data_IF_390227223465
#
_entry.id   IF_390227223465
#
_cell.length_a   1.000
_cell.length_b   1.000
_cell.length_c   1.000
_cell.angle_alpha   90.00
_cell.angle_beta   90.00
_cell.angle_gamma   90.00
#
_symmetry.space_group_name_H-M   'P 1'
#
loop_
_entity.id
_entity.type
_entity.pdbx_description
1 polymer ?
#
# COMPACT_ATOMS: atom_id res chain seq x y z
N UNK A 1 -64.26 49.81 9.15
CA UNK A 1 -63.07 50.38 8.69
C UNK A 1 -61.99 49.13 8.35
N UNK A 2 -61.52 48.21 9.85
CA UNK A 2 -60.54 47.77 10.46
C UNK A 2 -60.71 46.26 9.26
N UNK A 3 -61.78 45.94 8.87
CA UNK A 3 -62.06 44.32 8.66
C UNK A 3 -61.64 44.32 7.07
N UNK A 4 -61.85 45.56 5.92
CA UNK A 4 -61.91 45.63 4.98
C UNK A 4 -60.04 45.86 4.74
N UNK A 5 -59.41 46.64 5.55
CA UNK A 5 -58.05 46.56 5.15
C UNK A 5 -57.08 45.31 5.05
N UNK A 6 -57.52 44.39 6.79
CA UNK A 6 -57.19 42.78 6.25
C UNK A 6 -57.28 41.93 6.00
N UNK A 7 -58.40 42.23 5.03
CA UNK A 7 -59.04 40.94 3.75
C UNK A 7 -57.58 41.83 2.45
N UNK A 8 -57.64 43.13 2.33
CA UNK A 8 -56.95 43.76 1.16
C UNK A 8 -55.55 43.39 1.48
N UNK A 9 -54.83 43.20 2.72
CA UNK A 9 -53.32 42.92 2.45
C UNK A 9 -53.18 41.36 1.78
N UNK A 10 -54.26 40.65 2.67
CA UNK A 10 -54.25 38.94 2.74
C UNK A 10 -54.16 38.46 1.59
N UNK A 11 -54.58 39.37 0.34
CA UNK A 11 -55.00 38.95 -0.80
C UNK A 11 -54.28 39.46 -1.31
N UNK A 12 -53.30 40.97 -1.35
CA UNK A 12 -52.06 41.10 -1.87
C UNK A 12 -50.89 40.26 -1.89
N UNK A 13 -51.13 39.36 -0.24
CA UNK A 13 -49.96 38.63 -0.43
C UNK A 13 -49.95 37.48 -0.70
N UNK A 14 -51.38 36.86 -0.68
CA UNK A 14 -51.68 35.51 -1.94
C UNK A 14 -51.07 36.24 -3.21
N UNK A 15 -51.70 37.05 -4.08
CA UNK A 15 -51.17 37.14 -5.37
C UNK A 15 -49.65 37.27 -4.85
N UNK A 16 -49.02 37.47 -4.38
CA UNK A 16 -47.37 38.11 -4.23
C UNK A 16 -47.01 36.58 -4.19
N UNK A 17 -47.30 35.76 -3.33
CA UNK A 17 -46.92 34.39 -2.71
C UNK A 17 -47.06 33.79 -4.97
N UNK A 18 -47.88 33.41 -4.95
CA UNK A 18 -48.99 33.17 -6.66
C UNK A 18 -47.36 33.93 -7.88
N UNK A 19 -47.22 34.71 -7.65
CA UNK A 19 -46.61 35.58 -8.79
C UNK A 19 -45.35 35.21 -8.53
N UNK A 20 -44.40 35.37 -7.45
CA UNK A 20 -42.84 34.32 -7.16
C UNK A 20 -42.85 33.02 -7.15
N UNK A 21 -44.40 32.30 -6.79
CA UNK A 21 -44.30 30.83 -7.80
C UNK A 21 -44.03 30.78 -9.19
N UNK A 22 -44.99 31.62 -9.99
CA UNK A 22 -45.04 32.02 -11.34
C UNK A 22 -43.28 32.05 -11.85
N UNK A 23 -43.06 33.08 -11.33
CA UNK A 23 -41.60 33.47 -11.39
C UNK A 23 -40.65 32.30 -11.36
N UNK A 24 -40.59 31.59 -10.08
CA UNK A 24 -39.69 30.56 -9.90
C UNK A 24 -40.16 29.22 -10.57
N UNK A 25 -41.42 29.28 -11.45
CA UNK A 25 -41.65 28.08 -12.42
C UNK A 25 -40.82 27.90 -13.63
N UNK A 26 -40.91 29.58 -14.23
CA UNK A 26 -40.53 29.92 -15.03
C UNK A 26 -38.97 30.04 -14.98
N UNK A 27 -38.56 30.87 -14.27
CA UNK A 27 -37.05 30.96 -14.15
C UNK A 27 -36.57 29.31 -13.89
N UNK A 28 -36.90 28.47 -13.41
CA UNK A 28 -37.03 26.84 -13.78
C UNK A 28 -36.84 26.37 -14.67
N UNK A 29 -37.69 26.81 -15.86
CA UNK A 29 -37.58 26.60 -17.46
C UNK A 29 -36.89 27.68 -18.03
N UNK A 30 -36.17 27.98 -17.90
CA UNK A 30 -35.58 28.99 -18.41
C UNK A 30 -34.18 29.45 -17.52
N UNK A 31 -33.16 28.37 -17.22
CA UNK A 31 -31.74 28.74 -16.68
C UNK A 31 -31.32 29.57 -17.34
N UNK A 32 -31.05 29.83 -18.71
CA UNK A 32 -30.14 30.90 -19.32
C UNK A 32 -30.59 31.91 -19.21
N UNK A 33 -31.26 32.75 -18.29
CA UNK A 33 -31.60 33.40 -18.24
C UNK A 33 -31.40 33.87 -16.47
N UNK A 34 -30.87 33.09 -15.93
CA UNK A 34 -30.10 33.64 -14.70
C UNK A 34 -28.84 33.79 -14.17
N UNK A 35 -28.90 34.84 -13.39
CA UNK A 35 -27.08 34.90 -12.83
C UNK A 35 -26.13 33.77 -12.81
N UNK A 36 -25.17 34.08 -13.48
CA UNK A 36 -23.99 33.05 -13.51
C UNK A 36 -23.88 32.03 -12.57
N UNK A 37 -24.18 32.61 -11.25
CA UNK A 37 -23.76 31.92 -9.64
C UNK A 37 -24.93 30.91 -9.20
N UNK A 38 -26.72 31.25 -9.98
CA UNK A 38 -27.76 30.09 -9.86
C UNK A 38 -27.64 29.41 -11.21
N UNK A 39 -26.89 29.92 -12.52
CA UNK A 39 -27.10 28.78 -13.54
C UNK A 39 -26.44 27.19 -12.85
N UNK A 40 -25.41 27.00 -12.35
CA UNK A 40 -24.98 25.78 -12.70
C UNK A 40 -26.06 24.91 -11.33
N UNK A 41 -26.91 25.64 -10.82
CA UNK A 41 -28.20 24.94 -9.85
C UNK A 41 -28.73 24.22 -10.22
N UNK A 42 -29.12 24.78 -11.62
CA UNK A 42 -30.43 24.35 -12.63
C UNK A 42 -30.39 24.28 -13.68
N UNK A 43 -28.38 24.04 -14.11
CA UNK A 43 -28.47 23.69 -15.27
C UNK A 43 -27.85 21.69 -15.07
N UNK A 44 -29.13 20.79 -14.89
CA UNK A 44 -28.88 19.33 -14.51
C UNK A 44 -28.12 19.39 -16.56
N UNK A 45 -27.23 18.55 -16.82
CA UNK A 45 -26.66 18.54 -17.67
C UNK A 45 -27.56 17.20 -18.13
N UNK A 46 -27.97 17.38 -19.26
CA UNK A 46 -29.08 16.62 -20.18
C UNK A 46 -28.74 14.94 -20.00
N UNK A 47 -27.40 15.06 -20.18
CA UNK A 47 -26.60 13.75 -20.33
C UNK A 47 -27.03 12.88 -18.68
N UNK A 48 -26.27 13.47 -17.89
CA UNK A 48 -26.97 13.26 -16.20
C UNK A 48 -28.36 12.30 -15.99
N UNK A 49 -29.65 13.27 -16.57
CA UNK A 49 -30.63 12.79 -16.63
C UNK A 49 -30.74 11.71 -17.52
N UNK A 50 -30.14 11.52 -18.53
CA UNK A 50 -30.22 10.82 -19.63
C UNK A 50 -29.95 9.23 -18.73
N UNK A 51 -28.75 8.99 -18.09
CA UNK A 51 -28.13 8.42 -17.12
C UNK A 51 -29.26 8.07 -15.75
N UNK A 52 -29.28 8.91 -15.08
CA UNK A 52 -30.30 8.70 -13.99
C UNK A 52 -31.81 8.16 -14.82
N UNK A 53 -32.37 8.32 -15.43
CA UNK A 53 -33.55 7.71 -16.24
C UNK A 53 -33.59 6.37 -16.85
N UNK A 54 -32.28 5.90 -17.12
CA UNK A 54 -31.73 4.54 -17.06
C UNK A 54 -32.01 3.72 -16.22
N UNK A 55 -31.13 4.52 -15.25
CA UNK A 55 -31.05 3.65 -13.77
C UNK A 55 -32.17 3.01 -13.25
N UNK A 56 -33.25 4.23 -13.17
CA UNK A 56 -34.61 4.40 -12.88
C UNK A 56 -35.38 2.75 -13.21
N UNK A 57 -35.37 3.28 -14.79
CA UNK A 57 -36.42 2.25 -15.86
C UNK A 57 -35.61 0.73 -15.58
N UNK A 58 -34.11 0.62 -14.97
CA UNK A 58 -33.84 -1.08 -15.55
C UNK A 58 -33.94 -1.19 -14.04
N UNK A 59 -34.28 -0.24 -12.81
CA UNK A 59 -34.32 -0.58 -11.61
C UNK A 59 -35.89 -0.95 -11.43
N UNK A 60 -36.49 -0.59 -12.23
CA UNK A 60 -38.21 -0.56 -11.95
C UNK A 60 -38.93 -1.85 -13.34
N UNK A 61 -37.77 -1.90 -14.22
CA UNK A 61 -38.50 -2.92 -15.23
C UNK A 61 -37.55 -4.24 -15.53
N UNK A 62 -36.29 -4.38 -14.95
CA UNK A 62 -36.02 -5.52 -15.04
C UNK A 62 -36.03 -6.88 -14.20
N UNK A 63 -36.24 -7.79 -15.07
CA UNK A 63 -36.81 -9.13 -14.55
C UNK A 63 -36.30 -9.50 -13.01
N UNK A 64 -35.10 -9.35 -12.93
CA UNK A 64 -34.64 -9.81 -11.48
C UNK A 64 -34.73 -8.38 -10.45
N UNK A 65 -34.58 -8.63 -9.23
CA UNK A 65 -34.34 -7.12 -8.37
C UNK A 65 -33.01 -6.75 -8.43
N UNK A 66 -32.57 -5.60 -8.64
CA UNK A 66 -31.13 -4.68 -8.93
C UNK A 66 -31.71 -3.14 -8.26
N UNK A 67 -30.99 -3.13 -7.23
CA UNK A 67 -31.11 -1.48 -6.80
C UNK A 67 -30.46 -0.48 -7.37
N UNK A 68 -30.74 0.96 -7.52
CA UNK A 68 -30.89 1.59 -7.66
C UNK A 68 -28.58 1.89 -7.48
N UNK A 69 -28.55 1.66 -6.50
CA UNK A 69 -26.99 2.04 -5.45
C UNK A 69 -26.19 0.96 -6.53
N UNK A 70 -26.31 -0.12 -6.50
CA UNK A 70 -25.63 -1.25 -7.88
C UNK A 70 -25.59 -0.93 -8.96
N UNK A 71 -26.58 0.16 -9.74
CA UNK A 71 -26.46 0.44 -11.23
C UNK A 71 -25.65 1.70 -10.60
N UNK A 72 -26.05 2.63 -9.96
CA UNK A 72 -24.84 3.85 -10.17
C UNK A 72 -23.55 3.30 -9.84
N UNK A 73 -23.00 2.44 -8.98
CA UNK A 73 -21.57 1.88 -8.90
C UNK A 73 -21.46 1.31 -9.95
N UNK A 74 -22.08 0.85 -10.83
CA UNK A 74 -22.04 0.05 -12.00
C UNK A 74 -21.59 1.16 -12.97
N UNK A 75 -22.24 2.05 -13.00
CA UNK A 75 -22.60 3.58 -14.38
C UNK A 75 -20.83 4.09 -13.88
N UNK A 76 -20.50 4.08 -12.63
CA UNK A 76 -19.55 5.12 -12.08
C UNK A 76 -18.19 4.05 -13.14
N UNK A 77 -18.20 3.21 -12.51
CA UNK A 77 -17.30 1.91 -12.95
C UNK A 77 -16.84 2.06 -14.81
N UNK A 78 -17.98 2.29 -14.99
CA UNK A 78 -17.90 2.60 -16.56
C UNK A 78 -17.48 3.41 -17.09
N UNK A 79 -18.00 4.37 -16.28
CA UNK A 79 -17.21 5.97 -16.59
C UNK A 79 -15.52 5.81 -16.55
N UNK A 80 -15.34 5.45 -15.27
CA UNK A 80 -13.82 5.36 -15.64
C UNK A 80 -13.37 4.62 -16.05
N UNK A 81 -13.70 3.07 -16.73
CA UNK A 81 -13.25 2.08 -18.10
C UNK A 81 -12.90 2.72 -18.92
N UNK A 82 -14.08 3.53 -19.11
CA UNK A 82 -13.64 4.18 -20.60
C UNK A 82 -12.87 4.74 -20.91
N UNK A 83 -12.23 5.54 -19.79
CA UNK A 83 -10.60 5.88 -20.13
C UNK A 83 -9.35 5.19 -20.54
N UNK A 84 -9.97 3.99 -20.99
CA UNK A 84 -8.81 2.77 -21.18
C UNK A 84 -7.68 2.96 -20.33
N UNK A 85 -7.13 3.10 -19.26
CA UNK A 85 -6.74 3.42 -18.20
C UNK A 85 -6.47 2.40 -17.50
N UNK A 86 -5.89 1.45 -16.70
CA UNK A 86 -5.83 0.26 -16.50
C UNK A 86 -5.60 0.71 -14.78
N UNK A 87 -5.13 1.77 -14.47
CA UNK A 87 -4.74 2.47 -13.44
C UNK A 87 -5.71 3.08 -12.64
N UNK A 88 -6.80 3.49 -13.48
CA UNK A 88 -8.07 4.43 -13.17
C UNK A 88 -9.42 3.68 -12.62
N UNK A 89 -9.64 3.39 -11.32
CA UNK A 89 -10.83 2.84 -10.85
C UNK A 89 -11.56 3.55 -9.81
N UNK A 90 -13.10 2.85 -10.11
CA UNK A 90 -14.18 3.32 -8.96
C UNK A 90 -14.05 2.52 -7.91
N UNK A 91 -13.55 3.09 -6.77
CA UNK A 91 -14.03 2.00 -5.39
C UNK A 91 -15.15 2.77 -4.84
N UNK A 92 -16.13 1.39 -4.61
CA UNK A 92 -17.11 1.10 -3.88
C UNK A 92 -17.16 1.61 -2.16
N UNK A 93 -18.15 2.42 -1.32
CA UNK A 93 -18.06 2.47 -0.16
C UNK A 93 -16.99 1.75 0.53
N UNK A 94 -17.77 -0.04 0.40
CA UNK A 94 -17.04 -1.25 0.94
C UNK A 94 -15.60 -1.40 0.33
N UNK A 95 -15.22 -1.11 -0.37
CA UNK A 95 -13.88 -1.40 -1.23
C UNK A 95 -12.42 -0.19 -1.04
N UNK A 96 -13.18 1.41 -0.81
CA UNK A 96 -12.97 2.21 -0.31
C UNK A 96 -12.45 2.27 1.48
N UNK A 97 -13.25 1.79 1.64
CA UNK A 97 -13.37 1.70 3.64
C UNK A 97 -12.07 0.64 3.83
N UNK A 98 -11.85 -0.46 2.91
CA UNK A 98 -10.92 -1.67 3.12
C UNK A 98 -9.75 -0.88 2.97
N UNK A 99 -9.60 -0.25 1.72
CA UNK A 99 -8.15 0.15 1.20
C UNK A 99 -7.61 1.27 1.73
N UNK A 100 -8.38 1.71 3.11
CA UNK A 100 -7.60 2.65 3.43
C UNK A 100 -7.47 1.98 5.22
N UNK A 101 -7.72 1.01 5.32
CA UNK A 101 -7.33 0.59 6.32
C UNK A 101 -5.77 -0.23 6.01
N UNK A 102 -4.61 -0.09 6.92
CA UNK A 102 -3.15 -0.66 6.01
C UNK A 102 -3.53 -2.23 6.43
N UNK A 103 -2.66 -3.20 5.84
CA UNK A 103 -2.79 -4.28 5.71
C UNK A 103 -2.17 -4.96 7.59
N UNK A 104 -3.41 -5.40 8.58
CA UNK A 104 -3.43 -5.59 9.61
C UNK A 104 -4.36 -6.94 9.75
N UNK A 105 -3.50 -7.81 10.52
CA UNK A 105 -3.93 -9.31 10.92
C UNK A 105 -4.16 -9.13 12.32
N UNK A 106 -4.84 -10.03 13.00
CA UNK A 106 -5.02 -9.87 14.22
C UNK A 106 -4.47 -11.49 14.55
N UNK A 107 -3.32 -10.84 15.58
CA UNK A 107 -3.28 -12.05 16.23
C UNK A 107 -2.06 -11.59 17.27
N UNK A 108 -0.95 -12.64 17.42
CA UNK A 108 -0.09 -12.37 18.48
C UNK A 108 1.45 -11.47 17.98
N UNK A 109 1.42 -12.10 16.68
CA UNK A 109 3.04 -11.85 15.44
C UNK A 109 4.05 -12.48 15.37
N UNK A 110 3.57 -13.69 15.02
CA UNK A 110 4.04 -14.39 14.51
C UNK A 110 3.77 -15.12 12.76
N UNK A 111 4.93 -15.26 12.20
CA UNK A 111 4.70 -16.32 11.43
C UNK A 111 5.05 -17.38 11.85
N UNK A 112 3.89 -18.53 10.95
CA UNK A 112 4.13 -20.01 11.09
C UNK A 112 4.20 -20.77 10.27
N UNK A 113 4.72 -21.95 10.08
CA UNK A 113 4.47 -23.29 9.10
C UNK A 113 3.96 -24.39 9.93
N UNK A 114 3.16 -25.21 9.03
CA UNK A 114 2.91 -26.71 9.59
C UNK A 114 4.09 -27.30 9.77
N UNK A 115 4.48 -28.04 10.69
CA UNK A 115 5.78 -28.74 11.00
C UNK A 115 5.22 -30.14 10.55
N UNK A 116 6.58 -31.04 10.09
CA UNK A 116 6.75 -32.00 8.80
C UNK A 116 6.32 -33.59 9.59
N UNK A 117 6.58 -33.46 11.01
CA UNK A 117 5.97 -34.40 11.79
C UNK A 117 4.72 -34.76 11.73
N UNK A 118 3.85 -33.82 11.68
CA UNK A 118 2.38 -32.99 11.83
C UNK A 118 1.71 -32.60 13.11
N UNK A 119 2.99 -32.20 14.16
CA UNK A 119 2.98 -31.94 15.34
C UNK A 119 2.60 -30.87 16.04
N UNK A 120 2.44 -29.63 15.31
CA UNK A 120 1.95 -28.39 15.71
C UNK A 120 2.36 -27.14 14.61
N UNK A 121 2.51 -26.17 15.09
CA UNK A 121 3.05 -25.02 14.09
C UNK A 121 4.25 -24.24 14.86
N UNK A 122 5.00 -24.60 13.55
CA UNK A 122 6.50 -24.28 13.49
C UNK A 122 6.82 -22.84 13.02
N UNK A 123 7.23 -22.14 14.58
CA UNK A 123 7.42 -20.33 14.62
C UNK A 123 9.01 -20.28 13.47
N UNK A 124 8.31 -19.11 12.38
CA UNK A 124 9.22 -19.58 11.42
C UNK A 124 9.94 -18.04 11.78
N UNK A 125 8.91 -16.94 12.44
CA UNK A 125 9.44 -15.39 12.70
C UNK A 125 8.57 -14.90 13.82
N UNK A 126 9.21 -14.42 14.39
CA UNK A 126 8.69 -13.11 15.31
C UNK A 126 8.69 -11.86 14.83
N UNK A 127 7.83 -11.51 15.04
CA UNK A 127 7.66 -9.80 14.48
C UNK A 127 8.25 -8.66 15.77
N UNK A 128 8.65 -7.87 15.59
CA UNK A 128 9.73 -7.24 16.67
C UNK A 128 7.84 -6.27 17.13
N UNK A 129 8.08 -5.70 18.20
CA UNK A 129 6.71 -4.96 19.08
C UNK A 129 5.46 -5.66 19.31
N UNK A 130 5.11 -6.74 18.81
CA UNK A 130 4.29 -8.26 19.09
C UNK A 130 4.13 -8.43 20.28
N UNK A 131 2.92 -9.06 20.76
CA UNK A 131 2.63 -9.86 21.96
C UNK A 131 3.83 -11.16 21.74
N UNK A 132 4.21 -11.17 21.04
CA UNK A 132 5.26 -12.66 20.94
C UNK A 132 6.37 -12.19 21.26
N UNK A 133 6.76 -10.97 20.69
CA UNK A 133 8.23 -10.93 20.80
C UNK A 133 8.23 -10.82 22.08
N UNK A 134 7.31 -9.22 23.20
CA UNK A 134 7.18 -9.08 24.14
C UNK A 134 7.37 -10.53 25.48
N UNK A 135 6.99 -11.29 25.19
CA UNK A 135 6.86 -12.59 25.97
C UNK A 135 8.06 -13.61 25.33
N UNK A 136 8.85 -13.15 24.92
CA UNK A 136 10.13 -13.86 24.47
C UNK A 136 9.77 -14.80 23.61
N UNK A 137 9.12 -15.78 22.71
CA UNK A 137 8.74 -16.12 21.79
C UNK A 137 10.03 -16.44 20.66
N UNK A 138 10.32 -17.11 20.35
CA UNK A 138 11.96 -17.23 19.49
C UNK A 138 11.10 -17.99 18.20
N UNK A 139 12.08 -18.29 17.02
CA UNK A 139 12.26 -18.62 15.63
C UNK A 139 12.56 -20.22 16.04
N UNK A 140 11.89 -20.83 15.45
CA UNK A 140 12.21 -21.90 15.69
C UNK A 140 11.36 -23.30 17.16
N UNK A 141 10.65 -22.38 17.51
CA UNK A 141 9.80 -22.78 18.58
C UNK A 141 8.49 -23.72 18.05
N UNK A 142 8.54 -24.99 18.59
CA UNK A 142 7.23 -25.06 18.05
C UNK A 142 6.09 -25.51 18.87
N UNK A 143 4.59 -24.59 18.21
CA UNK A 143 3.51 -24.67 18.86
C UNK A 143 2.87 -25.68 19.19
N UNK A 144 2.46 -26.63 20.34
CA UNK A 144 1.86 -28.03 20.27
C UNK A 144 0.80 -28.27 20.43
N UNK A 145 -0.12 -26.98 21.27
CA UNK A 145 -1.40 -26.98 21.49
C UNK A 145 -1.66 -25.21 21.67
N UNK A 146 -2.87 -25.00 21.27
CA UNK A 146 -3.59 -23.58 21.77
C UNK A 146 -4.65 -23.96 22.53
N UNK A 147 -5.09 -23.38 23.67
CA UNK A 147 -5.87 -22.76 24.48
C UNK A 147 -6.49 -24.65 24.93
N UNK A 148 -5.35 -25.18 25.38
CA UNK A 148 -5.46 -26.52 25.60
C UNK A 148 -5.80 -27.35 24.80
N UNK A 149 -6.19 -27.37 23.52
CA UNK A 149 -6.66 -28.11 22.01
C UNK A 149 -5.20 -28.57 21.67
N UNK A 150 -4.52 -29.56 21.53
CA UNK A 150 -3.99 -30.40 20.64
C UNK A 150 -3.84 -29.67 19.30
N UNK A 151 -2.72 -29.48 18.81
CA UNK A 151 -2.47 -29.41 17.27
C UNK A 151 -2.09 -30.15 16.18
N UNK A 152 -1.84 -32.14 17.26
CA UNK A 152 -1.45 -32.96 16.55
C UNK A 152 -2.64 -33.28 15.75
N UNK A 153 -2.03 -33.74 14.13
CA UNK A 153 -2.92 -33.75 12.96
C UNK A 153 -3.83 -32.92 12.92
N UNK A 154 -3.92 -31.81 12.89
CA UNK A 154 -4.49 -30.69 12.54
C UNK A 154 -3.61 -30.34 10.89
N UNK A 155 -4.90 -30.01 9.86
CA UNK A 155 -4.31 -29.15 9.24
C UNK A 155 -3.67 -27.90 9.26
N UNK A 156 -2.50 -27.37 8.80
CA UNK A 156 -1.98 -25.91 9.00
C UNK A 156 -3.06 -24.97 9.08
N UNK A 157 -3.81 -24.78 8.32
CA UNK A 157 -4.96 -23.88 8.49
C UNK A 157 -5.68 -23.58 9.59
N UNK A 158 -6.03 -25.07 9.99
CA UNK A 158 -7.40 -24.92 11.00
C UNK A 158 -5.96 -24.69 12.58
N UNK A 159 -5.12 -24.86 12.89
CA UNK A 159 -3.98 -24.82 13.47
C UNK A 159 -3.80 -23.44 13.57
N UNK A 160 -3.94 -22.67 12.56
CA UNK A 160 -3.69 -20.95 12.52
C UNK A 160 -4.30 -20.29 12.87
N UNK A 161 -6.27 -20.95 12.61
CA UNK A 161 -6.94 -20.78 13.33
C UNK A 161 -7.04 -20.31 14.41
N UNK A 162 -7.09 -21.40 15.49
CA UNK A 162 -6.81 -21.16 16.39
C UNK A 162 -5.86 -20.13 16.78
N UNK A 163 -4.99 -19.82 16.60
CA UNK A 163 -3.93 -19.02 17.39
C UNK A 163 -4.43 -17.57 16.64
N UNK A 164 -5.23 -17.02 15.90
CA UNK A 164 -5.89 -15.63 15.19
C UNK A 164 -7.20 -15.82 16.28
N UNK A 165 -7.43 -14.98 16.27
CA UNK A 165 -8.99 -14.09 16.79
C UNK A 165 -8.98 -12.76 17.11
N UNK A 166 -9.81 -12.07 17.83
CA UNK A 166 -10.45 -10.81 18.08
C UNK A 166 -9.54 -10.04 18.73
N UNK A 167 -9.18 -9.14 18.73
CA UNK A 167 -8.02 -7.91 19.52
C UNK A 167 -8.38 -8.10 20.57
N UNK A 168 -7.54 -7.85 21.87
CA UNK A 168 -8.10 -7.86 22.92
C UNK A 168 -8.33 -9.00 23.78
N UNK A 169 -8.33 -10.06 23.14
CA UNK A 169 -8.81 -11.62 23.64
C UNK A 169 -7.23 -12.50 23.97
N UNK A 170 -7.42 -13.43 24.72
CA UNK A 170 -6.29 -13.72 25.54
C UNK A 170 -5.84 -15.37 24.33
N UNK A 171 -4.81 -15.62 24.32
CA UNK A 171 -4.71 -16.87 23.86
C UNK A 171 -3.65 -17.85 24.60
N UNK A 172 -3.58 -19.03 24.71
CA UNK A 172 -2.77 -19.84 25.68
C UNK A 172 -2.17 -20.91 24.53
N UNK A 173 -1.12 -20.74 24.88
CA UNK A 173 0.50 -21.84 23.83
C UNK A 173 0.77 -22.39 24.48
N UNK A 174 0.93 -23.82 24.20
CA UNK A 174 2.19 -24.56 25.05
C UNK A 174 2.91 -24.97 23.90
N UNK A 175 4.07 -24.79 23.88
CA UNK A 175 5.11 -24.73 23.28
C UNK A 175 6.14 -25.67 23.94
N UNK A 176 6.81 -26.45 22.82
CA UNK A 176 8.41 -27.32 23.04
C UNK A 176 9.11 -26.13 22.40
N UNK A 177 10.24 -26.12 23.28
CA UNK A 177 11.31 -25.55 22.96
C UNK A 177 12.41 -26.40 21.31
N UNK A 178 12.82 -26.42 21.34
CA UNK A 178 13.94 -26.82 19.72
C UNK A 178 15.03 -27.23 20.66
N UNK A 179 14.68 -28.73 20.68
CA UNK A 179 16.42 -29.05 20.95
C UNK A 179 17.72 -28.08 20.59
N UNK A 180 18.86 -27.86 21.33
CA UNK A 180 20.19 -27.09 21.13
C UNK A 180 20.56 -27.98 19.81
N UNK A 181 21.16 -27.66 18.68
CA UNK A 181 21.29 -28.43 18.02
C UNK A 181 23.30 -28.83 17.93
N UNK A 182 23.68 -28.98 19.26
CA UNK A 182 25.51 -28.81 19.16
C UNK A 182 24.76 -29.79 21.02
N UNK A 183 24.96 -30.84 21.53
CA UNK A 183 25.26 -31.16 23.01
C UNK A 183 24.35 -32.11 24.04
N UNK A 184 22.97 -32.11 23.59
CA UNK A 184 22.24 -32.23 24.94
C UNK A 184 22.16 -33.71 24.83
N UNK A 185 22.16 -34.30 26.51
CA UNK A 185 21.78 -36.00 26.09
C UNK A 185 20.86 -36.58 25.34
N UNK A 186 20.56 -37.46 24.41
CA UNK A 186 19.83 -38.18 23.98
C UNK A 186 18.94 -38.80 24.91
N UNK A 187 17.72 -38.54 25.05
CA UNK A 187 16.72 -39.37 26.19
C UNK A 187 15.62 -38.60 26.62
N UNK A 188 15.91 -36.97 27.27
CA UNK A 188 14.79 -36.61 28.17
C UNK A 188 13.91 -35.53 26.81
N UNK A 189 12.06 -35.88 27.02
CA UNK A 189 11.32 -35.48 26.29
C UNK A 189 11.91 -33.70 26.10
N UNK A 190 11.56 -33.44 25.13
CA UNK A 190 11.78 -31.38 25.47
C UNK A 190 10.79 -30.82 26.05
N UNK A 191 11.61 -29.65 27.06
CA UNK A 191 10.37 -29.33 28.07
C UNK A 191 9.58 -28.39 27.50
N UNK A 192 7.67 -28.81 27.76
CA UNK A 192 6.70 -28.02 27.51
C UNK A 192 6.62 -26.89 28.62
N UNK A 193 6.42 -25.44 27.75
CA UNK A 193 6.44 -24.36 28.71
C UNK A 193 4.66 -23.37 28.55
N UNK A 194 3.92 -22.64 29.34
CA UNK A 194 3.12 -22.31 28.30
C UNK A 194 2.84 -20.91 28.42
N UNK A 195 2.61 -20.47 27.59
CA UNK A 195 2.57 -18.87 27.52
C UNK A 195 1.07 -18.06 27.25
N UNK A 196 0.52 -17.41 28.11
CA UNK A 196 -0.79 -16.37 27.65
C UNK A 196 -0.54 -15.50 26.98
N UNK A 197 -0.95 -15.21 25.86
CA UNK A 197 -0.89 -13.78 24.75
C UNK A 197 -2.20 -13.60 25.01
N UNK A 198 -2.03 -11.99 24.58
CA UNK A 198 -3.18 -11.05 24.60
C UNK A 198 -3.01 -10.77 23.19
N UNK A 199 -4.02 -11.38 22.36
CA UNK A 199 -3.78 -10.59 20.71
C UNK A 199 -4.27 -9.33 20.55
N UNK A 200 -3.72 -8.78 19.34
CA UNK A 200 -3.45 -7.36 19.30
C UNK A 200 -3.38 -7.50 17.52
N UNK A 201 -4.01 -6.46 17.29
CA UNK A 201 -3.81 -6.14 15.88
C UNK A 201 -2.52 -5.79 15.69
N UNK A 202 -2.09 -6.55 14.42
CA UNK A 202 -0.40 -6.43 14.27
C UNK A 202 -0.21 -5.89 12.95
N UNK A 203 0.52 -4.87 12.57
CA UNK A 203 0.88 -4.33 11.23
C UNK A 203 1.74 -5.38 10.89
N UNK A 204 1.76 -6.39 9.85
CA UNK A 204 2.79 -6.40 9.09
C UNK A 204 3.86 -6.05 8.77
N UNK A 205 5.20 -6.24 9.52
CA UNK A 205 6.31 -5.92 8.71
C UNK A 205 6.58 -5.25 7.31
N UNK A 206 6.69 -4.78 6.58
CA UNK A 206 7.01 -3.99 5.43
C UNK A 206 8.90 -4.63 4.80
N UNK A 207 9.39 -4.65 5.71
CA UNK A 207 10.71 -4.60 5.77
C UNK A 207 11.67 -5.92 6.41
N UNK A 208 12.46 -6.78 5.91
CA UNK A 208 13.38 -7.52 6.53
C UNK A 208 14.83 -7.48 5.92
N UNK A 209 15.60 -8.02 6.93
CA UNK A 209 16.68 -7.50 7.03
C UNK A 209 17.62 -8.83 6.98
N UNK A 210 19.25 -8.90 6.93
CA UNK A 210 19.90 -9.84 7.14
C UNK A 210 21.73 -9.77 6.88
N UNK A 211 22.23 -10.04 7.55
CA UNK A 211 23.65 -9.91 7.43
C UNK A 211 24.35 -10.80 6.39
N UNK A 212 24.94 -10.46 5.39
CA UNK A 212 25.38 -11.51 5.01
C UNK A 212 26.86 -11.99 5.05
N UNK A 213 27.49 -12.55 4.74
CA UNK A 213 29.29 -12.58 4.65
C UNK A 213 29.82 -13.31 3.39
N UNK A 214 30.37 -12.21 2.37
CA UNK A 214 30.68 -12.68 1.36
C UNK A 214 32.37 -11.96 1.75
N UNK A 215 33.50 -13.19 0.78
CA UNK A 215 34.93 -13.03 0.93
C UNK A 215 35.26 -12.26 2.20
N UNK A 216 35.09 -12.85 3.47
CA UNK A 216 35.31 -12.54 4.46
C UNK A 216 34.33 -10.77 4.84
N UNK A 217 33.60 -10.36 4.47
CA UNK A 217 33.01 -8.84 4.22
C UNK A 217 31.42 -9.34 4.53
N UNK A 218 30.97 -8.70 5.44
CA UNK A 218 29.88 -8.37 6.40
C UNK A 218 28.93 -7.33 5.58
N UNK A 219 28.04 -8.03 4.86
CA UNK A 219 27.14 -6.84 4.14
C UNK A 219 25.57 -7.27 4.78
N UNK A 220 24.74 -6.17 5.12
CA UNK A 220 23.50 -5.91 5.38
C UNK A 220 22.96 -5.84 3.81
N UNK A 221 21.42 -7.05 4.04
CA UNK A 221 20.40 -7.23 2.82
C UNK A 221 19.35 -6.47 3.61
N UNK A 222 18.79 -5.49 3.05
CA UNK A 222 16.92 -4.87 3.36
C UNK A 222 16.54 -4.59 2.26
N UNK A 223 15.11 -5.70 2.77
CA UNK A 223 14.52 -5.67 1.47
C UNK A 223 13.25 -5.18 2.39
N UNK A 224 12.34 -4.59 0.86
CA UNK A 224 11.22 -3.78 1.38
C UNK A 224 10.32 -4.35 0.35
N UNK A 225 9.38 -4.71 1.13
CA UNK A 225 7.60 -5.04 0.19
C UNK A 225 7.40 -4.06 -0.36
N UNK A 226 6.74 -3.01 0.43
CA UNK A 226 5.59 -2.06 -0.06
C UNK A 226 6.29 -0.64 0.82
N UNK A 227 5.95 0.40 0.12
CA UNK A 227 5.87 1.75 0.84
C UNK A 227 4.31 2.02 0.99
N UNK A 228 4.27 1.42 2.17
CA UNK A 228 3.31 1.95 3.13
C UNK A 228 3.22 3.01 4.34
N UNK A 229 2.89 3.68 4.62
CA UNK A 229 2.78 5.02 5.49
C UNK A 229 3.63 3.91 6.95
N UNK A 230 5.03 4.72 6.98
CA UNK A 230 5.90 4.42 8.07
C UNK A 230 6.91 3.64 7.78
N UNK A 231 6.80 2.66 6.57
CA UNK A 231 8.15 1.64 5.63
C UNK A 231 9.50 3.02 6.06
N UNK A 232 9.61 4.23 5.80
CA UNK A 232 10.98 4.99 6.06
C UNK A 232 11.37 4.22 7.23
N UNK A 233 10.62 5.12 8.20
CA UNK A 233 10.80 4.11 9.46
C UNK A 233 11.71 3.08 9.86
N UNK A 234 10.98 2.27 9.33
CA UNK A 234 11.38 0.67 9.59
C UNK A 234 12.37 -0.24 8.41
N UNK A 235 12.94 1.18 7.21
CA UNK A 235 13.69 0.58 6.61
C UNK A 235 15.44 1.19 7.40
N UNK A 236 15.13 2.20 7.80
CA UNK A 236 15.93 3.31 8.37
C UNK A 236 16.57 2.49 9.86
N UNK A 237 15.41 1.59 10.65
CA UNK A 237 15.86 1.09 11.25
C UNK A 237 17.16 -0.21 11.15
N UNK A 238 16.58 -0.94 9.90
CA UNK A 238 16.47 -2.03 9.46
C UNK A 238 18.31 -2.06 9.15
N UNK A 239 18.46 -0.56 7.73
CA UNK A 239 19.87 -0.26 7.61
C UNK A 239 20.97 0.11 8.20
N UNK A 240 20.41 0.83 10.10
CA UNK A 240 20.95 1.47 11.31
C UNK A 240 21.49 -0.60 12.10
N UNK A 241 20.31 -1.15 12.05
CA UNK A 241 20.94 -2.38 12.72
C UNK A 241 21.73 -2.97 11.70
N UNK A 242 21.39 -3.22 10.79
CA UNK A 242 23.16 -3.83 9.98
C UNK A 242 24.04 -3.60 10.30
N UNK A 243 24.57 -2.18 9.67
CA UNK A 243 25.58 -1.41 10.09
C UNK A 243 26.02 -1.57 11.37
N UNK A 244 25.86 -1.49 12.57
CA UNK A 244 26.01 -2.08 14.25
C UNK A 244 26.30 -3.39 13.93
N UNK A 245 25.76 -4.07 13.52
CA UNK A 245 26.77 -6.08 13.20
C UNK A 245 27.82 -5.69 12.34
N UNK A 246 28.38 -4.46 11.98
CA UNK A 246 29.52 -4.77 11.28
C UNK A 246 29.09 -4.65 9.86
N UNK A 247 28.09 -4.43 9.61
CA UNK A 247 28.09 -4.54 7.79
C UNK A 247 28.93 -3.38 7.34
N UNK A 248 29.60 -3.43 5.96
CA UNK A 248 30.07 -2.18 5.07
C UNK A 248 29.81 -1.89 4.15
N UNK A 249 28.69 -2.25 4.09
CA UNK A 249 27.63 -2.03 2.63
C UNK A 249 26.27 -2.50 2.77
N UNK A 250 25.16 -1.94 2.27
CA UNK A 250 24.18 -2.38 1.79
C UNK A 250 23.69 -2.92 0.57
N UNK A 251 22.59 -3.67 0.43
CA UNK A 251 21.95 -4.43 -0.26
C UNK A 251 20.78 -3.65 -0.41
N UNK A 252 19.88 -2.94 -0.76
CA UNK A 252 18.72 -2.71 -0.90
C UNK A 252 17.73 -3.18 -1.81
N UNK A 253 16.88 -3.88 -1.58
CA UNK A 253 16.00 -5.47 -2.39
C UNK A 253 14.81 -5.11 -2.20
N UNK A 254 14.79 -4.51 -3.87
CA UNK A 254 13.08 -3.85 -3.87
C UNK A 254 12.40 -4.73 -5.22
N UNK A 255 12.62 -6.12 -5.20
CA UNK A 255 12.77 -7.30 -6.24
C UNK A 255 10.95 -7.37 -6.06
N UNK A 256 10.26 -7.56 -6.61
CA UNK A 256 8.67 -7.77 -6.55
C UNK A 256 7.99 -6.81 -5.81
N UNK A 257 8.46 -5.44 -5.36
CA UNK A 257 7.58 -4.30 -4.89
C UNK A 257 7.41 -3.22 -6.15
N UNK A 258 5.52 -3.37 -5.78
CA UNK A 258 4.66 -2.65 -7.08
C UNK A 258 4.87 -1.56 -6.44
N UNK A 259 5.60 -0.67 -5.69
CA UNK A 259 5.61 0.52 -5.05
C UNK A 259 4.61 1.09 -3.84
N UNK A 260 3.94 1.92 -3.80
CA UNK A 260 2.95 2.84 -2.76
C UNK A 260 3.20 4.48 -2.57
N UNK A 261 2.91 4.62 -1.31
CA UNK A 261 3.14 6.14 -1.00
C UNK A 261 4.30 6.95 -1.75
N UNK A 262 4.21 7.76 -2.68
CA UNK A 262 5.40 8.77 -3.03
C UNK A 262 6.06 9.21 -2.22
N UNK A 263 5.05 9.84 -0.63
CA UNK A 263 5.96 10.34 0.48
C UNK A 263 7.06 9.81 0.68
N UNK A 264 6.61 8.18 0.83
CA UNK A 264 7.13 7.78 1.32
C UNK A 264 8.38 7.12 0.61
N UNK A 265 8.23 7.26 -0.73
CA UNK A 265 9.60 7.23 -1.48
C UNK A 265 10.60 7.99 -1.77
N UNK A 266 10.33 9.14 -1.55
CA UNK A 266 11.06 10.37 -1.05
C UNK A 266 11.90 9.95 0.47
N UNK A 267 11.03 10.02 1.43
CA UNK A 267 11.69 9.49 2.87
C UNK A 267 12.66 8.31 3.03
N UNK A 268 11.98 7.45 2.35
CA UNK A 268 13.01 6.45 1.94
C UNK A 268 14.27 6.72 1.03
N UNK A 269 14.43 6.87 0.11
CA UNK A 269 15.75 7.36 -0.60
C UNK A 269 16.51 8.60 -0.12
N UNK A 270 15.50 9.18 0.89
CA UNK A 270 16.53 10.29 1.69
C UNK A 270 17.29 9.43 2.81
N UNK A 271 17.51 8.40 3.29
CA UNK A 271 18.03 7.59 3.83
C UNK A 271 19.36 7.61 3.38
N UNK A 272 19.43 7.52 1.76
CA UNK A 272 20.43 7.40 1.42
C UNK A 272 21.29 8.79 0.44
N UNK A 273 20.54 9.61 0.27
CA UNK A 273 20.50 10.69 -0.37
C UNK A 273 20.41 11.79 0.44
N UNK A 274 21.76 12.36 0.58
CA UNK A 274 22.06 13.59 1.21
C UNK A 274 21.08 15.25 1.01
N UNK A 275 21.19 15.07 -0.71
CA UNK A 275 20.72 16.10 -1.11
C UNK A 275 20.20 16.26 -2.25
N UNK A 276 19.40 17.03 -2.78
CA UNK A 276 19.06 17.17 -4.44
C UNK A 276 17.11 16.56 -4.45
N UNK A 277 17.32 16.41 -6.15
CA UNK A 277 15.70 16.43 -6.21
C UNK A 277 15.72 14.81 -6.09
N UNK A 278 14.49 13.80 -5.15
CA UNK A 278 14.18 12.76 -5.50
C UNK A 278 13.01 12.27 -6.82
N UNK A 279 11.84 13.41 -6.98
CA UNK A 279 11.07 13.59 -8.06
C UNK A 279 10.27 14.83 -8.02
N UNK A 280 9.80 14.23 -9.64
CA UNK A 280 9.24 16.18 -9.74
C UNK A 280 7.69 14.69 -10.43
N UNK A 281 6.93 15.88 -10.09
CA UNK A 281 5.28 15.38 -10.41
C UNK A 281 5.27 16.42 -11.41
N UNK A 282 4.25 16.21 -12.46
CA UNK A 282 3.61 17.16 -13.12
C UNK A 282 2.31 16.50 -13.50
N UNK A 283 1.01 17.62 -13.61
CA UNK A 283 -0.19 17.17 -14.35
C UNK A 283 -0.92 18.09 -14.67
N UNK A 284 -2.02 17.49 -15.28
CA UNK A 284 -2.67 18.59 -16.44
C UNK A 284 -3.30 19.39 -15.28
N UNK A 285 -3.87 19.36 -14.46
CA UNK A 285 -4.84 20.49 -13.45
C UNK A 285 -3.83 20.56 -11.92
N UNK A 286 -3.07 19.39 -11.90
CA UNK A 286 -1.86 19.27 -10.81
C UNK A 286 -0.92 20.42 -11.01
N UNK A 287 -0.72 20.86 -9.72
CA UNK A 287 0.64 21.75 -10.06
C UNK A 287 1.93 20.97 -10.13
N UNK A 288 2.91 21.52 -10.47
CA UNK A 288 4.53 20.58 -10.77
C UNK A 288 4.76 20.61 -9.74
N UNK A 289 5.07 19.92 -8.49
CA UNK A 289 5.44 19.68 -7.88
C UNK A 289 7.49 18.40 -7.65
N UNK A 290 7.95 19.12 -6.44
CA UNK A 290 9.20 18.63 -6.73
C UNK A 290 9.53 18.26 -5.38
N UNK A 291 10.15 16.78 -5.02
CA UNK A 291 10.15 16.46 -3.31
C UNK A 291 11.80 16.23 -3.91
N UNK A 292 12.34 16.64 -2.62
CA UNK A 292 13.95 16.56 -2.44
C UNK A 292 14.12 16.21 -1.36
N UNK A 293 15.16 15.61 -1.25
CA UNK A 293 15.90 14.87 0.16
C UNK A 293 15.53 15.78 1.33
N UNK A 294 15.47 14.98 2.75
CA UNK A 294 15.27 15.55 3.99
C UNK A 294 16.34 15.61 4.42
N UNK A 295 17.75 15.19 4.30
CA UNK A 295 19.07 15.75 4.52
C UNK A 295 19.65 14.94 5.84
N UNK A 296 18.66 13.62 6.17
CA UNK A 296 18.69 12.76 7.17
C UNK A 296 19.62 10.83 6.59
N UNK A 297 20.55 11.64 5.34
CA UNK A 297 21.25 10.41 4.67
C UNK A 297 22.44 9.67 5.94
N UNK A 298 22.66 8.32 5.85
CA UNK A 298 23.37 7.49 6.34
C UNK A 298 24.67 8.23 5.62
N UNK A 299 26.15 8.07 6.01
CA UNK A 299 27.14 8.26 5.53
C UNK A 299 27.20 7.39 3.96
N UNK A 300 27.82 8.65 2.82
CA UNK A 300 27.83 8.31 1.40
C UNK A 300 29.17 7.48 0.87
N UNK A 301 29.85 7.50 2.62
CA UNK A 301 31.02 6.61 2.00
C UNK A 301 31.07 4.97 2.12
N UNK A 302 29.59 4.72 2.86
CA UNK A 302 28.77 3.42 2.53
C UNK A 302 28.38 2.95 1.29
N UNK A 303 28.91 1.99 0.65
CA UNK A 303 28.71 1.68 -0.94
C UNK A 303 26.87 1.12 -0.74
N UNK A 304 25.93 1.67 -1.57
CA UNK A 304 24.95 0.97 -1.81
C UNK A 304 24.21 0.06 -2.91
N UNK A 305 23.77 -0.80 -2.57
CA UNK A 305 23.68 -1.93 -4.34
C UNK A 305 21.90 -1.48 -3.96
N UNK A 306 20.74 -1.09 -5.24
CA UNK A 306 19.47 -1.77 -5.34
C UNK A 306 19.57 -2.74 -6.24
N UNK A 307 18.73 -3.66 -5.79
CA UNK A 307 18.29 -5.28 -6.39
C UNK A 307 16.72 -4.87 -6.89
N UNK A 308 16.90 -5.27 -8.11
CA UNK A 308 15.37 -5.01 -9.13
C UNK A 308 14.94 -5.67 -9.77
N UNK A 309 13.71 -6.09 -10.19
CA UNK A 309 12.97 -7.39 -11.13
C UNK A 309 12.09 -6.50 -12.05
N UNK A 310 11.80 -7.17 -12.66
CA UNK A 310 10.42 -6.87 -13.74
C UNK A 310 9.19 -6.36 -12.83
N UNK A 311 8.76 -6.93 -11.74
CA UNK A 311 7.90 -6.32 -10.78
C UNK A 311 8.22 -5.26 -10.16
N UNK A 312 9.56 -4.44 -9.77
CA UNK A 312 9.66 -3.22 -9.60
C UNK A 312 9.12 -2.23 -10.12
N UNK A 313 7.99 -1.53 -9.07
CA UNK A 313 7.16 -0.59 -10.16
C UNK A 313 7.19 0.66 -9.07
N UNK A 314 6.48 2.04 -9.94
CA UNK A 314 6.34 3.36 -9.27
C UNK A 314 6.75 3.62 -7.94
N UNK A 315 6.55 3.91 -6.77
CA UNK A 315 7.58 4.53 -5.74
C UNK A 315 9.00 3.44 -5.60
N UNK A 316 9.03 2.55 -6.31
CA UNK A 316 10.18 1.66 -6.07
C UNK A 316 11.12 1.85 -7.26
N UNK A 317 10.62 2.32 -8.47
CA UNK A 317 11.23 3.16 -9.20
C UNK A 317 11.86 4.51 -9.14
N UNK A 318 10.82 5.07 -8.74
CA UNK A 318 11.15 6.49 -8.00
C UNK A 318 12.58 6.53 -7.00
N UNK A 319 12.36 5.63 -6.11
CA UNK A 319 13.63 5.12 -5.37
C UNK A 319 14.47 4.95 -6.03
N UNK A 320 14.80 4.00 -6.83
CA UNK A 320 15.80 3.06 -7.62
C UNK A 320 16.58 4.23 -8.47
N UNK A 321 15.61 5.06 -9.49
CA UNK A 321 16.01 6.31 -10.06
C UNK A 321 16.50 7.25 -9.45
N UNK A 322 15.96 7.61 -8.44
CA UNK A 322 16.64 9.04 -7.74
C UNK A 322 17.93 8.18 -7.36
N UNK A 323 18.44 7.32 -7.07
CA UNK A 323 20.00 6.82 -5.97
C UNK A 323 20.88 6.04 -7.16
N UNK A 324 20.04 6.29 -8.41
CA UNK A 324 21.07 5.75 -9.74
C UNK A 324 21.53 7.31 -10.61
N UNK A 325 20.38 8.14 -10.40
CA UNK A 325 20.63 9.32 -11.12
C UNK A 325 21.64 10.11 -10.37
N UNK A 326 21.45 9.94 -8.88
CA UNK A 326 22.43 11.06 -7.66
C UNK A 326 24.02 9.47 -7.52
N UNK A 327 24.03 9.25 -8.58
CA UNK A 327 25.18 7.85 -8.49
C UNK A 327 25.44 7.31 -6.55
N UNK A 328 24.13 7.34 -6.38
CA UNK A 328 24.60 7.28 -5.13
C UNK A 328 24.19 5.36 -4.78
N UNK A 329 23.60 4.50 -5.51
CA UNK A 329 23.62 3.46 -5.74
C UNK A 329 23.88 3.25 -7.03
N UNK A 330 24.72 1.75 -7.54
CA UNK A 330 24.55 0.29 -8.11
C UNK A 330 23.39 -0.19 -8.38
N UNK A 331 22.47 -0.46 -9.18
CA UNK A 331 21.42 -0.65 -9.12
C UNK A 331 21.46 -1.95 -10.30
N UNK A 332 21.00 -3.13 -9.71
CA UNK A 332 21.20 -4.74 -10.28
C UNK A 332 20.01 -5.37 -10.90
N UNK A 333 19.71 -6.09 -11.49
CA UNK A 333 18.68 -7.03 -11.48
C UNK A 333 18.31 -7.02 -13.26
N UNK A 334 16.95 -6.84 -13.50
CA UNK A 334 15.98 -6.69 -14.93
C UNK A 334 15.57 -5.33 -15.16
N UNK A 335 14.95 -4.90 -15.86
CA UNK A 335 14.49 -3.59 -16.60
C UNK A 335 13.10 -3.36 -15.30
N UNK A 336 13.06 -2.68 -14.88
CA UNK A 336 11.64 -2.50 -13.93
C UNK A 336 10.79 -2.16 -15.01
N UNK A 337 9.58 -2.18 -14.11
CA UNK A 337 8.00 -2.55 -15.07
C UNK A 337 7.64 -1.29 -15.80
N UNK A 338 8.04 0.37 -15.54
CA UNK A 338 8.04 1.32 -15.89
C UNK A 338 6.42 1.72 -16.35
N UNK A 339 6.37 2.31 -14.73
CA UNK A 339 4.99 2.55 -14.24
C UNK A 339 5.13 4.23 -14.08
N UNK A 340 5.12 5.20 -15.14
CA UNK A 340 5.60 6.93 -14.71
C UNK A 340 4.49 7.67 -14.63
N UNK A 341 3.14 6.75 -13.80
CA UNK A 341 2.40 7.59 -13.85
C UNK A 341 1.72 7.59 -12.43
N UNK A 342 0.67 8.54 -11.79
CA UNK A 342 0.86 8.51 -10.44
C UNK A 342 -0.83 8.79 -10.33
N UNK A 343 -1.77 8.02 -9.06
CA UNK A 343 -3.26 8.21 -8.99
C UNK A 343 -3.09 9.47 -7.97
N UNK A 344 -5.05 9.83 -7.77
CA UNK A 344 -5.19 10.65 -6.48
C UNK A 344 -6.04 9.80 -6.47
N UNK A 345 -6.57 9.81 -5.22
CA UNK A 345 -7.91 9.22 -4.87
C UNK A 345 -9.04 10.16 -4.19
N UNK A 346 -9.92 10.13 -4.81
CA UNK A 346 -11.18 11.81 -5.28
C UNK A 346 -12.16 10.83 -3.71
N UNK A 347 -12.54 11.07 -2.89
CA UNK A 347 -13.72 11.11 -1.94
C UNK A 347 -15.13 10.88 -2.85
N UNK A 348 -16.10 10.20 -3.71
CA UNK A 348 -17.28 10.79 -3.48
C UNK A 348 -18.23 11.03 -2.31
N UNK A 349 -19.57 12.09 -2.82
CA UNK A 349 -20.48 11.97 -1.88
C UNK A 349 -21.38 10.56 -1.71
N UNK A 350 -21.35 9.33 -2.28
CA UNK A 350 -21.57 7.75 -1.90
C UNK A 350 -20.98 6.97 -1.20
N UNK A 351 -20.08 7.68 -0.32
CA UNK A 351 -18.78 6.99 0.37
C UNK A 351 -17.92 6.20 -0.41
N UNK A 352 -18.49 6.23 -1.53
CA UNK A 352 -16.92 5.56 -2.54
C UNK A 352 -15.80 6.81 -2.96
N UNK A 353 -15.04 5.90 -4.09
CA UNK A 353 -13.88 7.14 -4.41
C UNK A 353 -13.29 6.49 -6.00
N UNK A 354 -12.48 7.96 -6.38
CA UNK A 354 -12.31 7.60 -7.51
C UNK A 354 -11.18 7.38 -7.41
N UNK A 355 -9.87 6.51 -7.90
CA UNK A 355 -8.82 6.37 -7.89
C UNK A 355 -7.98 6.96 -9.58
N UNK A 356 -7.87 7.80 -9.69
CA UNK A 356 -7.46 8.18 -11.49
C UNK A 356 -6.11 8.56 -11.44
N UNK A 357 -6.09 8.22 -12.15
CA UNK A 357 -4.32 9.09 -12.68
C UNK A 357 -4.64 10.22 -13.05
N UNK A 358 -3.76 10.91 -12.68
CA UNK A 358 -4.29 12.69 -12.35
C UNK A 358 -2.51 13.37 -13.21
N UNK A 359 -1.36 12.72 -13.09
CA UNK A 359 -0.10 13.23 -13.18
C UNK A 359 0.81 12.11 -13.98
N UNK A 360 2.01 12.48 -14.13
CA UNK A 360 3.25 11.86 -14.10
C UNK A 360 4.31 12.11 -13.43
N UNK A 361 5.04 11.39 -13.18
CA UNK A 361 6.15 11.42 -12.52
C UNK A 361 7.63 11.41 -13.01
N UNK A 362 8.81 12.08 -13.06
CA UNK A 362 10.00 12.49 -13.59
C UNK A 362 11.17 11.99 -12.64
N UNK A 363 11.43 11.20 -12.75
CA UNK A 363 13.72 11.30 -12.34
C UNK A 363 13.91 12.26 -11.96
N UNK A 364 15.11 12.87 -11.36
CA UNK A 364 16.23 13.95 -11.11
C UNK A 364 16.98 14.25 -12.62
N UNK A 365 17.13 13.22 -13.21
CA UNK A 365 17.36 13.85 -14.76
C UNK A 365 16.43 14.28 -15.39
N UNK A 366 15.15 14.11 -14.77
CA UNK A 366 14.33 14.44 -16.00
C UNK A 366 13.49 13.50 -16.79
N UNK A 367 13.84 12.15 -16.68
CA UNK A 367 13.20 11.25 -17.30
C UNK A 367 11.80 10.83 -16.95
N UNK A 368 11.23 10.37 -18.12
CA UNK A 368 9.87 9.70 -17.35
C UNK A 368 9.26 7.78 -17.60
N UNK A 369 9.74 7.51 -16.19
CA UNK A 369 9.85 6.06 -16.51
C UNK A 369 8.81 5.46 -17.49
N UNK A 370 7.86 5.51 -17.58
CA UNK A 370 7.11 4.91 -18.61
C UNK A 370 7.12 5.80 -19.38
N UNK A 371 7.72 6.42 -20.52
CA UNK A 371 7.82 6.78 -21.54
C UNK A 371 6.43 7.95 -21.71
N UNK A 372 6.20 8.77 -21.33
CA UNK A 372 4.73 9.46 -21.22
C UNK A 372 3.45 9.01 -20.90
N UNK A 373 3.74 7.92 -19.27
CA UNK A 373 2.40 7.27 -19.52
C UNK A 373 3.35 6.10 -19.30
N UNK A 374 2.73 5.00 -18.76
CA UNK A 374 2.91 3.78 -18.96
C UNK A 374 3.29 2.48 -19.80
N UNK A 375 4.59 2.31 -19.85
CA UNK A 375 5.35 1.56 -20.91
C UNK A 375 5.87 0.15 -20.44
N UNK A 376 5.37 -1.05 -20.39
CA UNK A 376 6.35 -2.01 -19.70
C UNK A 376 7.43 -2.56 -20.51
N UNK A 377 8.49 -2.27 -18.99
CA UNK A 377 9.97 -2.54 -19.61
C UNK A 377 10.50 -1.43 -19.86
N UNK A 378 10.00 -0.55 -19.97
CA UNK A 378 10.70 0.65 -20.42
C UNK A 378 11.28 1.93 -18.84
N UNK A 379 11.05 0.63 -17.58
CA UNK A 379 11.18 1.46 -16.49
C UNK A 379 13.04 1.93 -16.08
N UNK A 380 13.76 1.34 -14.86
CA UNK A 380 14.94 1.51 -14.37
C UNK A 380 15.66 0.47 -15.40
N UNK A 381 16.85 1.31 -16.25
CA UNK A 381 17.39 0.15 -16.77
C UNK A 381 18.81 -0.20 -15.98
N UNK A 382 19.08 -1.13 -15.26
CA UNK A 382 19.94 -1.51 -14.45
C UNK A 382 21.42 -0.95 -14.76
N UNK A 383 22.32 -1.04 -14.02
CA UNK A 383 24.05 -0.45 -14.71
C UNK A 383 24.78 -2.21 -14.70
N UNK A 384 24.16 -3.52 -14.01
CA UNK A 384 24.30 -4.74 -13.91
C UNK A 384 22.93 -5.83 -14.32
N UNK A 385 22.95 -5.92 -15.18
CA UNK A 385 21.83 -6.70 -15.78
C UNK A 385 22.02 -8.30 -15.39
N UNK A 386 21.07 -8.55 -14.88
CA UNK A 386 21.19 -10.16 -14.56
C UNK A 386 19.93 -10.49 -15.30
N UNK A 387 19.99 -11.64 -16.14
CA UNK A 387 18.90 -12.60 -16.93
C UNK A 387 17.63 -12.66 -16.58
N UNK A 388 16.66 -12.37 -16.82
CA UNK A 388 15.71 -12.88 -16.69
C UNK A 388 15.39 -14.20 -16.89
N UNK A 389 14.42 -15.18 -15.56
CA UNK A 389 13.85 -16.69 -15.13
C UNK A 389 15.10 -17.18 -14.45
N UNK A 390 15.97 -16.26 -14.18
CA UNK A 390 17.12 -16.68 -13.18
C UNK A 390 16.04 -16.78 -11.65
N UNK A 391 17.09 -17.74 -10.77
CA UNK A 391 16.74 -18.07 -9.75
C UNK A 391 16.76 -16.30 -8.66
N UNK A 392 15.75 -16.49 -8.13
CA UNK A 392 15.90 -15.37 -6.94
C UNK A 392 17.09 -15.00 -6.15
N UNK A 393 17.61 -16.09 -5.63
CA UNK A 393 19.26 -16.51 -5.22
C UNK A 393 20.24 -15.69 -5.95
N UNK A 394 20.30 -15.85 -7.64
CA UNK A 394 21.72 -15.82 -8.12
C UNK A 394 21.25 -14.21 -8.19
N UNK A 395 20.05 -13.48 -8.05
CA UNK A 395 20.38 -11.76 -8.31
C UNK A 395 20.66 -11.29 -7.01
N UNK A 396 20.34 -12.51 -6.03
CA UNK A 396 21.13 -11.56 -4.89
C UNK A 396 22.68 -11.83 -4.47
N UNK A 397 23.06 -12.91 -5.41
CA UNK A 397 24.53 -13.04 -5.22
C UNK A 397 25.56 -12.07 -6.22
N UNK A 398 24.29 -11.67 -6.83
CA UNK A 398 25.24 -10.39 -8.45
C UNK A 398 25.12 -9.49 -7.64
N UNK A 399 24.62 -9.06 -6.49
CA UNK A 399 24.23 -7.59 -6.40
C UNK A 399 25.27 -7.54 -4.91
N UNK A 400 25.58 -8.75 -3.81
CA UNK A 400 26.35 -9.03 -3.07
C UNK A 400 27.88 -8.95 -3.80
N UNK A 401 27.70 -9.65 -4.75
CA UNK A 401 29.25 -9.60 -5.36
C UNK A 401 29.39 -8.42 -5.94
N UNK A 402 29.01 -7.46 -6.11
CA UNK A 402 28.89 -6.23 -6.78
C UNK A 402 29.23 -5.05 -5.99
N UNK A 403 28.34 -5.51 -4.74
CA UNK A 403 28.54 -4.42 -3.45
C UNK A 403 30.33 -4.64 -2.50
N UNK A 404 30.76 -5.54 -2.58
CA UNK A 404 31.93 -6.44 -1.75
C UNK A 404 32.94 -5.81 -2.67
N UNK A 405 32.75 -5.26 -3.84
CA UNK A 405 33.91 -5.04 -4.88
C UNK A 405 34.03 -3.46 -4.50
N UNK A 406 32.82 -2.59 -3.89
CA UNK A 406 33.08 -1.39 -4.04
C UNK A 406 33.46 -1.04 -2.32
N UNK A 407 33.34 -1.85 -1.60
CA UNK A 407 33.69 -1.95 -0.42
C UNK A 407 35.57 -1.76 0.10
N UNK A 408 35.59 -0.88 0.26
CA UNK A 408 37.39 -0.76 0.12
C UNK A 408 37.59 -1.13 1.96
#
# INVERSE_FOLDING_TARGET
>A
MVSVRRSISTALAVLLLLLLLLLGIWLGGHPSDLPGFLRSSFESNHDTLVVDEAIDRISSDYYRPISKAQLSSASIAGVVASLGDRFSHYLSPSEFSTAEQPPRFTGIGIQVVGDPGKRGLLIGRVFNETPAARAGLKTGELIVAVNGRTLQGLAEEVAVSLVKGPPGTNVKLTMQATAPAHGGHRGSPPALHTETLTRATISEPVVASETRTVNGVKLGVVALAAFTEGAHGEVREAVEHELHLGARGIVFDLRGNGGGLVEEAQLIASIFIPSGTIVTTRGRTQPTSTLMATGDAISTSIPVVVLVDANTASAAEIVTAALQDHRRATVVGTHTFGKGVYQDQQGLSNGGALDITVGEYFTPDGRNLGGGGVKQGAGVIPNVAVPDGVDTEHGLTVALDTLVKKVK
#
